data_IF_875388386635
#
_entry.id   IF_875388386635
#
_cell.length_a   1.000
_cell.length_b   1.000
_cell.length_c   1.000
_cell.angle_alpha   90.00
_cell.angle_beta   90.00
_cell.angle_gamma   90.00
#
_symmetry.space_group_name_H-M   'P 1'
#
loop_
_entity.id
_entity.type
_entity.pdbx_description
1 polymer ?
#
# COMPACT_ATOMS: atom_id res chain seq x y z
N UNK A 1 12.17 1.30 24.01
CA UNK A 1 13.00 1.20 23.14
C UNK A 1 12.61 1.92 22.24
N UNK A 2 13.24 2.94 21.94
CA UNK A 2 13.15 4.06 20.33
C UNK A 2 12.73 3.05 19.45
N UNK A 3 13.57 2.02 19.23
CA UNK A 3 13.46 1.48 17.56
C UNK A 3 12.08 0.20 17.78
N UNK A 4 11.12 -0.23 18.44
CA UNK A 4 10.71 -0.89 18.71
C UNK A 4 9.44 -0.04 18.51
N UNK A 5 9.74 1.21 19.24
CA UNK A 5 8.12 2.42 18.54
C UNK A 5 7.96 2.70 17.29
N UNK A 6 9.52 2.65 16.56
CA UNK A 6 9.12 2.95 15.24
C UNK A 6 9.24 1.71 14.55
N UNK A 7 9.06 0.33 14.73
CA UNK A 7 8.40 -0.60 14.11
C UNK A 7 7.53 -0.66 14.36
N UNK A 8 7.16 -0.37 15.42
CA UNK A 8 5.54 -0.85 16.05
C UNK A 8 4.98 0.04 14.81
N UNK A 9 4.84 1.48 14.75
CA UNK A 9 4.65 2.51 13.83
C UNK A 9 4.67 2.01 12.08
N UNK A 10 5.71 1.62 11.86
CA UNK A 10 6.19 1.37 10.72
C UNK A 10 5.67 0.04 10.00
N UNK A 11 5.37 -0.84 11.04
CA UNK A 11 4.60 -2.09 10.98
C UNK A 11 3.08 -1.82 10.69
N UNK A 12 2.46 -1.04 11.09
CA UNK A 12 1.02 -0.57 11.04
C UNK A 12 0.62 -0.33 9.56
N UNK A 13 1.54 0.43 9.13
CA UNK A 13 1.64 1.12 7.64
C UNK A 13 1.69 -0.11 6.77
N UNK A 14 2.57 -0.85 7.23
CA UNK A 14 3.33 -1.84 5.81
C UNK A 14 2.40 -2.85 6.06
N UNK A 15 1.65 -3.20 7.35
CA UNK A 15 0.40 -4.15 7.25
C UNK A 15 -0.39 -4.08 6.66
N UNK A 16 -0.92 -2.78 6.47
CA UNK A 16 -2.16 -1.97 5.61
C UNK A 16 -1.96 -2.43 4.27
N UNK A 17 -0.35 -2.42 3.88
CA UNK A 17 0.08 -2.50 2.51
C UNK A 17 -0.21 -3.30 1.87
N UNK A 18 0.63 -4.14 2.67
CA UNK A 18 0.35 -6.11 2.73
C UNK A 18 -1.23 -6.40 2.88
N UNK A 19 -2.07 -5.42 3.27
CA UNK A 19 -3.54 -5.89 3.10
C UNK A 19 -3.89 -5.68 1.63
N UNK A 20 -3.82 -4.67 1.22
CA UNK A 20 -3.75 -4.41 -0.51
C UNK A 20 -3.24 -5.27 -1.46
N UNK A 21 -1.76 -5.82 -1.26
CA UNK A 21 -1.11 -6.87 -1.53
C UNK A 21 -2.38 -7.99 -1.65
N UNK A 22 -2.29 -8.69 -0.31
CA UNK A 22 -2.77 -9.97 -0.51
C UNK A 22 -4.15 -9.18 -1.12
N UNK A 23 -5.33 -8.67 -0.85
CA UNK A 23 -6.35 -8.42 -1.82
C UNK A 23 -6.33 -8.85 -3.57
N UNK A 24 -4.83 -7.75 -3.87
CA UNK A 24 -4.66 -7.95 -5.48
C UNK A 24 -4.56 -9.53 -5.31
N UNK A 25 -3.43 -10.32 -5.13
CA UNK A 25 -3.07 -11.59 -5.11
C UNK A 25 -4.05 -12.49 -5.42
N UNK A 26 -5.34 -12.25 -4.37
CA UNK A 26 -6.23 -12.83 -4.38
C UNK A 26 -7.30 -12.78 -5.43
N UNK A 27 -7.29 -11.69 -6.42
CA UNK A 27 -7.77 -11.65 -7.49
C UNK A 27 -8.84 -10.68 -7.59
N UNK A 28 -8.70 -9.27 -6.48
CA UNK A 28 -9.43 -8.42 -6.87
C UNK A 28 -9.23 -7.33 -7.53
N UNK A 29 -10.10 -6.68 -7.92
CA UNK A 29 -9.76 -5.72 -9.41
C UNK A 29 -10.53 -4.59 -9.10
N UNK A 30 -10.80 -3.88 -8.23
CA UNK A 30 -11.26 -2.74 -7.06
C UNK A 30 -10.07 -1.87 -6.99
N UNK A 31 -9.14 -1.20 -7.70
CA UNK A 31 -8.28 -0.72 -7.04
C UNK A 31 -8.69 0.59 -6.26
N UNK A 32 -9.12 1.34 -6.78
CA UNK A 32 -9.65 2.53 -5.85
C UNK A 32 -10.76 1.92 -4.55
N UNK A 33 -11.30 1.21 -4.11
CA UNK A 33 -12.11 0.81 -3.43
C UNK A 33 -10.79 0.27 -2.69
N UNK A 34 -10.08 -0.53 -3.01
CA UNK A 34 -8.81 -1.24 -2.04
C UNK A 34 -7.62 0.31 -1.63
N UNK A 35 -7.55 1.14 -2.47
CA UNK A 35 -7.06 2.43 -1.72
C UNK A 35 -7.82 3.03 -0.51
N UNK A 36 -8.68 3.21 -1.05
CA UNK A 36 -9.93 3.90 -0.21
C UNK A 36 -10.27 2.85 1.45
N UNK A 37 -9.89 1.73 1.03
CA UNK A 37 -10.03 1.24 2.11
C UNK A 37 -8.88 0.97 3.27
N UNK A 38 -7.85 0.49 2.64
CA UNK A 38 -6.29 0.90 3.22
C UNK A 38 -6.45 2.90 3.47
N UNK A 39 -7.24 3.76 3.60
CA UNK A 39 -6.94 4.88 3.62
C UNK A 39 -7.54 5.15 4.99
N UNK A 40 -8.52 4.71 4.97
CA UNK A 40 -9.60 4.13 6.02
C UNK A 40 -8.98 3.78 7.06
N UNK A 41 -8.43 2.44 6.85
CA UNK A 41 -7.92 2.22 8.11
C UNK A 41 -7.09 2.40 8.69
N UNK A 42 -6.16 3.44 8.09
CA UNK A 42 -4.84 4.35 8.42
C UNK A 42 -5.64 5.27 9.34
N UNK A 43 -7.00 5.68 8.85
CA UNK A 43 -7.45 6.92 9.33
C UNK A 43 -7.77 6.76 11.36
N UNK A 44 -8.31 5.31 11.02
CA UNK A 44 -9.10 4.77 12.16
C UNK A 44 -8.10 4.45 13.01
N UNK A 45 -7.14 4.43 13.18
CA UNK A 45 -5.55 4.00 13.61
C UNK A 45 -5.08 5.23 14.03
N UNK A 46 -5.55 6.38 13.69
CA UNK A 46 -5.12 7.49 14.23
C UNK A 46 -4.17 8.34 13.39
N UNK A 47 -3.98 7.90 12.05
CA UNK A 47 -3.19 8.22 11.01
C UNK A 47 -3.53 9.29 10.39
N UNK A 48 -2.70 10.26 9.60
CA UNK A 48 -3.36 10.97 8.33
C UNK A 48 -2.68 10.74 7.44
N UNK A 49 -3.30 9.77 6.26
CA UNK A 49 -2.69 9.19 5.56
C UNK A 49 -2.34 10.67 4.18
N UNK A 50 -1.65 10.28 3.76
CA UNK A 50 -1.12 11.46 2.13
C UNK A 50 -1.76 10.73 0.88
N UNK A 51 -1.25 9.18 1.21
CA UNK A 51 -1.77 9.11 -0.25
C UNK A 51 -1.06 7.21 -0.10
N UNK A 52 -1.87 6.59 -0.80
CA UNK A 52 -2.02 4.78 -0.86
C UNK A 52 -2.63 4.96 -2.25
N UNK A 53 -1.40 4.47 -2.98
CA UNK A 53 -1.78 4.23 -4.40
C UNK A 53 -1.34 2.91 -4.79
N UNK A 54 -1.84 2.22 -5.81
CA UNK A 54 -1.12 0.94 -5.93
C UNK A 54 -1.16 1.61 -7.94
N UNK A 55 0.32 1.25 -8.29
CA UNK A 55 0.51 1.36 -9.98
C UNK A 55 1.63 0.36 -10.57
N UNK A 56 1.85 0.20 -11.74
CA UNK A 56 2.78 -0.92 -12.44
C UNK A 56 4.28 -0.29 -11.86
N UNK A 57 4.70 -1.25 -11.18
CA UNK A 57 6.21 -0.97 -11.23
C UNK A 57 6.87 -0.44 -12.51
N UNK A 58 6.49 -0.59 -13.73
CA UNK A 58 7.49 -0.34 -15.21
C UNK A 58 6.92 0.89 -15.73
N UNK A 59 5.92 2.13 -15.17
CA UNK A 59 5.86 3.19 -15.54
C UNK A 59 5.74 3.61 -14.42
N UNK A 60 4.77 3.40 -13.27
CA UNK A 60 3.84 3.90 -12.11
C UNK A 60 2.83 4.31 -12.70
N UNK A 61 1.56 3.90 -13.82
CA UNK A 61 1.05 4.45 -14.01
C UNK A 61 -0.50 3.39 -13.15
N UNK A 62 -1.47 4.01 -13.01
CA UNK A 62 -2.34 3.25 -12.57
C UNK A 62 -3.03 1.92 -13.26
N UNK A 63 -3.05 0.85 -12.65
CA UNK A 63 -2.65 -0.70 -13.64
C UNK A 63 -4.40 -1.06 -14.65
N UNK A 64 -4.14 -1.37 -15.36
CA UNK A 64 -5.70 -1.78 -15.67
C UNK A 64 -6.36 -3.14 -15.43
N UNK A 65 -7.49 -3.17 -15.74
CA UNK A 65 -8.36 -4.74 -15.71
C UNK A 65 -7.40 -5.74 -16.08
N UNK A 66 -6.73 -5.74 -17.63
CA UNK A 66 -5.57 -6.64 -18.01
C UNK A 66 -4.67 -6.95 -17.32
N UNK A 67 -3.50 -5.69 -16.66
CA UNK A 67 -2.44 -5.98 -15.79
C UNK A 67 -2.51 -6.36 -14.93
N UNK A 68 -3.84 -6.38 -14.11
CA UNK A 68 -4.35 -7.43 -12.81
C UNK A 68 -4.29 -8.90 -13.58
N UNK A 69 -5.75 -8.94 -14.66
CA UNK A 69 -5.40 -10.12 -15.38
C UNK A 69 -3.72 -11.24 -15.51
N UNK A 70 -3.02 -10.46 -16.16
CA UNK A 70 -1.73 -11.23 -16.15
C UNK A 70 -1.09 -10.66 -14.75
N UNK A 71 -1.48 -10.22 -13.94
CA UNK A 71 -0.45 -10.21 -12.99
C UNK A 71 0.80 -9.88 -13.05
N UNK A 72 0.69 -8.68 -13.82
CA UNK A 72 1.90 -7.53 -14.44
C UNK A 72 2.61 -6.77 -12.85
N UNK A 73 3.68 -6.83 -12.63
CA UNK A 73 4.62 -6.46 -11.49
C UNK A 73 3.76 -5.20 -11.11
N UNK A 74 3.25 -5.19 -9.90
CA UNK A 74 2.38 -3.62 -9.35
C UNK A 74 3.62 -3.22 -7.98
N UNK A 75 3.61 -2.17 -7.55
CA UNK A 75 3.79 -1.35 -6.34
C UNK A 75 2.93 -0.33 -6.39
N UNK A 76 2.65 -1.06 -4.51
CA UNK A 76 1.91 0.08 -3.60
C UNK A 76 2.41 0.88 -2.41
N UNK A 77 2.31 2.01 -2.77
CA UNK A 77 3.19 3.32 -2.45
C UNK A 77 2.11 3.95 -1.41
N UNK A 78 2.79 4.45 -0.14
CA UNK A 78 1.89 4.53 0.41
C UNK A 78 2.93 5.77 1.35
N UNK A 79 1.83 6.54 1.82
CA UNK A 79 2.71 7.73 2.61
C UNK A 79 1.53 8.41 3.64
N UNK A 80 2.08 8.06 5.30
CA UNK A 80 1.41 8.60 6.26
C UNK A 80 1.93 9.24 6.92
N UNK A 81 1.09 10.21 8.23
CA UNK A 81 1.74 10.69 9.40
C UNK A 81 0.82 10.28 10.36
N UNK A 82 1.77 9.98 11.52
CA UNK A 82 1.32 9.77 12.48
C UNK A 82 2.41 10.70 14.38
N UNK A 83 1.48 11.70 14.59
CA UNK A 83 1.72 12.67 14.86
C UNK A 83 2.38 13.65 14.44
N UNK A 84 3.66 13.62 14.62
CA UNK A 84 4.59 14.61 13.94
C UNK A 84 5.75 13.83 12.60
N UNK A 85 5.49 12.40 12.91
CA UNK A 85 6.31 12.09 12.13
C UNK A 85 5.67 11.18 10.83
N UNK A 86 6.31 11.36 9.53
CA UNK A 86 5.99 11.39 8.30
C UNK A 86 6.65 9.63 8.20
N UNK A 87 6.10 9.12 7.66
CA UNK A 87 6.02 7.68 7.33
C UNK A 87 5.85 7.40 5.49
N UNK A 88 7.42 6.55 4.91
CA UNK A 88 6.83 6.24 3.75
C UNK A 88 7.63 5.15 3.40
N UNK A 89 6.08 4.09 2.85
CA UNK A 89 6.49 2.71 2.77
C UNK A 89 6.55 2.50 1.24
N UNK A 90 6.61 0.98 0.78
CA UNK A 90 5.92 0.65 -0.66
C UNK A 90 5.97 -0.85 0.02
N UNK A 91 5.14 -1.52 -0.97
CA UNK A 91 5.34 -3.50 -1.01
C UNK A 91 4.83 -3.59 -2.59
N UNK A 92 6.26 -4.66 -2.93
CA UNK A 92 5.57 -4.84 -4.52
C UNK A 92 4.89 -6.30 -4.27
N UNK A 93 3.81 -6.58 -5.62
CA UNK A 93 2.61 -6.75 -6.04
C UNK A 93 3.45 -7.87 -7.15
N UNK A 94 3.08 -9.22 -7.34
CA UNK A 94 3.00 -10.22 -8.21
C UNK A 94 4.80 -9.85 -8.67
N UNK A 95 5.14 -10.07 -7.81
CA UNK A 95 7.09 -9.64 -7.96
C UNK A 95 7.50 -8.53 -8.38
N UNK A 96 8.90 -8.93 -8.92
CA UNK A 96 9.55 -7.76 -8.68
C UNK A 96 10.19 -7.83 -10.42
N UNK A 97 10.03 -6.38 -10.62
CA UNK A 97 10.51 -5.69 -12.19
C UNK A 97 11.83 -6.25 -12.32
N UNK A 98 12.52 -6.49 -12.99
CA UNK A 98 14.04 -7.11 -13.26
C UNK A 98 14.44 -5.99 -13.77
#
# INVERSE_FOLDING_TARGET
MEKCRRIKHSVHLYRTLHGVKSSLEAGAIDITGLENSAVKRLEEAGWKPDYIVVARQKDLLTPTRDDLFNKEPLVILGAAKIGTTRLIDNVEVFGKLA
#
